data_IF_382869475937
#
_entry.id   IF_382869475937
#
_cell.length_a   1.000
_cell.length_b   1.000
_cell.length_c   1.000
_cell.angle_alpha   90.00
_cell.angle_beta   90.00
_cell.angle_gamma   90.00
#
_symmetry.space_group_name_H-M   'P 1'
#
loop_
_entity.id
_entity.type
_entity.pdbx_description
1 polymer ?
#
# COMPACT_ATOMS: atom_id res chain seq x y z
N UNK A 1 8.69 5.09 1.30
CA UNK A 1 8.69 5.59 -0.18
C UNK A 1 7.73 4.18 -0.91
N UNK A 2 7.55 4.07 -2.17
CA UNK A 2 7.05 2.63 -2.78
C UNK A 2 7.17 2.92 -4.12
N UNK A 3 7.46 2.09 -4.70
CA UNK A 3 8.14 2.25 -6.09
C UNK A 3 7.46 0.21 -6.76
N UNK A 4 7.26 0.71 -7.94
CA UNK A 4 6.93 -0.87 -8.92
C UNK A 4 8.09 -0.95 -9.71
N UNK A 5 8.52 -1.36 -10.14
CA UNK A 5 9.76 -2.11 -11.30
C UNK A 5 9.25 -3.16 -12.44
N UNK A 6 9.53 -2.94 -13.01
CA UNK A 6 9.43 -4.03 -14.01
C UNK A 6 10.94 -4.23 -14.75
N UNK A 7 12.10 -4.34 -14.98
CA UNK A 7 13.03 -5.09 -15.81
C UNK A 7 13.52 -6.35 -16.27
N UNK A 8 13.98 -6.47 -17.20
CA UNK A 8 14.59 -7.87 -17.98
C UNK A 8 15.87 -7.64 -18.02
N UNK A 9 16.38 -6.95 -16.81
CA UNK A 9 17.86 -6.79 -17.05
C UNK A 9 18.70 -7.00 -15.55
N UNK A 10 19.64 -7.07 -15.11
CA UNK A 10 20.26 -6.88 -13.61
C UNK A 10 19.81 -5.84 -13.35
N UNK A 11 19.30 -5.66 -12.04
CA UNK A 11 19.49 -4.52 -11.27
C UNK A 11 19.15 -4.67 -9.60
N UNK A 12 19.41 -3.89 -9.02
CA UNK A 12 19.87 -3.88 -7.47
C UNK A 12 18.78 -2.39 -6.65
N UNK A 13 17.93 -3.15 -5.61
CA UNK A 13 17.09 -1.75 -4.98
C UNK A 13 18.04 -1.85 -3.31
N UNK A 14 18.16 -1.14 -3.26
CA UNK A 14 18.71 -0.72 -1.59
C UNK A 14 17.95 -0.03 -1.33
N UNK A 15 17.58 -0.98 0.36
CA UNK A 15 16.51 -0.24 1.27
C UNK A 15 17.52 -0.07 2.70
N UNK A 16 16.11 0.61 3.35
CA UNK A 16 17.29 1.14 4.89
C UNK A 16 17.56 -0.59 5.44
N UNK A 17 16.55 -1.51 5.19
CA UNK A 17 16.88 -2.71 5.98
C UNK A 17 17.76 -3.94 5.14
N UNK A 18 17.68 -3.60 3.69
CA UNK A 18 18.28 -4.54 3.00
C UNK A 18 18.73 -3.99 1.43
N UNK A 19 18.97 -5.44 0.90
CA UNK A 19 19.20 -5.02 -0.68
C UNK A 19 18.93 -6.22 -1.63
N UNK A 20 17.70 -5.70 -2.74
CA UNK A 20 17.41 -6.65 -3.43
C UNK A 20 17.98 -6.57 -4.75
N UNK A 21 17.89 -7.93 -4.89
CA UNK A 21 19.68 -8.01 -6.56
C UNK A 21 18.43 -8.83 -7.14
N UNK A 22 18.36 -8.84 -8.29
CA UNK A 22 17.83 -9.53 -9.50
C UNK A 22 18.24 -9.56 -10.90
N UNK A 23 18.17 -10.57 -11.39
CA UNK A 23 18.25 -10.24 -13.50
C UNK A 23 17.08 -10.30 -13.88
N UNK A 24 15.83 -10.28 -13.43
CA UNK A 24 14.73 -9.70 -14.20
C UNK A 24 13.78 -10.08 -13.69
N UNK A 25 12.84 -9.07 -13.01
CA UNK A 25 11.41 -8.90 -12.17
C UNK A 25 10.67 -8.14 -12.29
N UNK A 26 9.68 -8.31 -12.11
CA UNK A 26 8.43 -7.49 -11.51
C UNK A 26 7.89 -7.38 -10.40
N UNK A 27 7.97 -6.70 -9.65
CA UNK A 27 8.20 -6.50 -7.83
C UNK A 27 7.82 -5.05 -7.49
N UNK A 28 7.13 -5.00 -6.61
CA UNK A 28 6.55 -3.43 -5.73
C UNK A 28 7.13 -3.17 -4.59
N UNK A 29 7.93 -2.68 -4.51
CA UNK A 29 8.73 -2.56 -2.77
C UNK A 29 7.92 -1.23 -2.00
N UNK A 30 7.60 -1.40 -0.75
CA UNK A 30 7.25 -0.08 0.38
C UNK A 30 8.17 -0.31 0.99
N UNK A 31 8.80 0.95 1.46
CA UNK A 31 9.70 1.84 2.80
C UNK A 31 9.09 2.09 3.72
N UNK A 32 8.52 1.06 4.58
CA UNK A 32 8.08 2.06 6.10
C UNK A 32 9.52 2.57 6.31
N UNK A 33 9.03 3.12 8.18
CA UNK A 33 10.57 3.49 8.93
C UNK A 33 11.08 2.21 9.50
N UNK A 34 9.95 1.19 9.85
CA UNK A 34 10.74 -0.08 10.89
C UNK A 34 11.28 -1.17 9.52
N UNK A 35 10.69 -1.35 8.39
CA UNK A 35 10.65 -2.28 7.46
C UNK A 35 10.20 -1.91 6.29
N UNK A 36 10.97 -2.99 5.56
CA UNK A 36 10.22 -2.93 4.02
C UNK A 36 9.64 -4.41 3.65
N UNK A 37 8.82 -3.77 2.57
CA UNK A 37 7.65 -4.69 2.11
C UNK A 37 8.23 -4.85 0.68
N UNK A 38 7.80 -6.50 0.14
CA UNK A 38 8.00 -6.13 -0.79
C UNK A 38 7.02 -7.37 -1.73
N UNK A 39 6.98 -7.25 -3.14
CA UNK A 39 5.47 -8.59 -3.25
C UNK A 39 5.99 -8.29 -4.95
N UNK A 40 6.69 -10.03 -4.90
CA UNK A 40 6.99 -10.10 -6.15
C UNK A 40 5.92 -10.86 -6.99
N UNK A 41 5.78 -10.01 -8.47
CA UNK A 41 4.89 -10.65 -9.01
C UNK A 41 5.53 -11.93 -10.22
N UNK A 42 6.69 -11.47 -10.56
CA UNK A 42 7.14 -12.02 -11.59
C UNK A 42 8.72 -12.47 -11.63
N UNK A 43 9.17 -13.26 -11.84
CA UNK A 43 10.54 -13.33 -11.96
C UNK A 43 11.58 -13.75 -10.61
N UNK A 44 12.63 -13.49 -10.45
CA UNK A 44 13.47 -13.86 -9.29
C UNK A 44 14.33 -13.29 -8.46
N UNK A 45 14.45 -13.05 -7.27
CA UNK A 45 14.64 -11.68 -6.32
C UNK A 45 15.38 -12.24 -5.42
N UNK A 46 16.82 -12.10 -5.38
CA UNK A 46 17.71 -12.53 -3.72
C UNK A 46 17.43 -11.16 -2.77
N UNK A 47 17.32 -11.86 -1.42
CA UNK A 47 16.99 -10.26 -0.43
C UNK A 47 18.38 -10.75 0.10
N UNK A 48 19.31 -10.08 0.44
CA UNK A 48 20.47 -9.90 1.39
C UNK A 48 20.14 -8.35 2.38
N UNK A 49 20.50 -9.33 3.93
CA UNK A 49 20.56 -8.01 4.71
C UNK A 49 21.88 -8.08 5.22
N UNK A 50 22.19 -6.73 6.10
CA UNK A 50 24.16 -6.98 7.08
C UNK A 50 23.66 -8.49 8.05
N UNK A 51 22.58 -9.22 8.45
CA UNK A 51 22.67 -10.08 9.88
C UNK A 51 22.07 -11.23 9.32
N UNK A 52 21.41 -11.19 7.85
CA UNK A 52 20.76 -12.78 7.76
C UNK A 52 22.10 -13.00 5.98
N UNK A 53 21.49 -14.39 6.45
CA UNK A 53 22.10 -14.99 4.72
C UNK A 53 20.93 -14.89 3.70
N UNK A 54 21.87 -14.85 2.43
CA UNK A 54 20.67 -14.39 1.30
C UNK A 54 19.78 -15.44 1.16
N UNK A 55 18.44 -14.64 0.67
CA UNK A 55 17.17 -15.46 0.51
C UNK A 55 16.49 -15.09 -0.82
N UNK A 56 15.83 -16.39 -1.09
CA UNK A 56 15.46 -15.89 -2.21
C UNK A 56 13.83 -15.60 -2.19
N UNK A 57 13.48 -14.74 -2.49
CA UNK A 57 12.05 -14.47 -2.38
C UNK A 57 11.01 -15.21 -3.28
N UNK A 58 10.00 -15.62 -2.64
CA UNK A 58 8.71 -17.00 -3.65
C UNK A 58 8.09 -15.88 -4.46
N UNK A 59 8.01 -16.45 -5.60
CA UNK A 59 6.82 -15.50 -6.85
C UNK A 59 5.58 -15.81 -6.24
N UNK A 60 4.62 -15.40 -6.86
CA UNK A 60 3.66 -14.53 -6.53
C UNK A 60 3.24 -14.62 -4.86
N UNK A 61 3.61 -13.85 -4.22
CA UNK A 61 3.76 -13.88 -2.68
C UNK A 61 4.20 -12.12 -1.84
N UNK A 62 4.24 -11.64 -1.18
CA UNK A 62 4.43 -10.76 -0.50
C UNK A 62 5.31 -11.08 1.07
N UNK A 63 5.92 -10.19 1.68
CA UNK A 63 6.50 -10.51 3.03
C UNK A 63 7.08 -9.27 3.35
N UNK A 64 7.31 -8.79 4.59
CA UNK A 64 7.96 -7.94 5.21
C UNK A 64 9.03 -8.50 5.86
N UNK A 65 10.43 -7.49 5.77
CA UNK A 65 11.71 -7.69 6.13
C UNK A 65 12.03 -6.68 7.20
N UNK A 66 13.00 -6.98 8.11
CA UNK A 66 14.38 -6.25 9.00
C UNK A 66 15.57 -6.79 8.55
N UNK A 67 16.31 -5.92 9.12
CA UNK A 67 17.74 -6.17 8.95
C UNK A 67 18.14 -7.32 9.49
N UNK A 68 17.45 -7.92 10.53
CA UNK A 68 17.37 -9.40 11.72
C UNK A 68 16.63 -10.30 10.91
N UNK A 69 15.31 -10.27 10.60
CA UNK A 69 14.34 -10.89 10.59
C UNK A 69 13.34 -11.03 8.82
N UNK A 70 12.37 -12.18 8.96
CA UNK A 70 11.56 -11.64 7.14
C UNK A 70 10.18 -12.30 8.53
N UNK A 71 9.13 -11.70 7.77
CA UNK A 71 7.79 -12.25 7.65
C UNK A 71 7.26 -13.58 6.85
N UNK A 72 6.51 -14.26 7.42
CA UNK A 72 6.31 -15.59 6.51
C UNK A 72 5.67 -14.76 5.20
N UNK A 73 5.52 -15.21 4.23
CA UNK A 73 5.42 -14.90 2.68
C UNK A 73 3.93 -15.64 2.87
N UNK A 74 2.86 -14.28 2.26
CA UNK A 74 1.63 -14.46 2.24
C UNK A 74 1.36 -13.75 0.86
N UNK A 75 -0.03 -14.71 0.70
CA UNK A 75 -0.78 -14.21 -0.76
C UNK A 75 -0.13 -12.77 -0.96
N UNK A 76 -0.49 -11.93 -2.84
CA UNK A 76 -0.28 -10.95 -3.02
C UNK A 76 -1.71 -10.21 -2.56
N UNK A 77 -1.28 -8.94 -2.02
CA UNK A 77 -2.31 -7.61 -1.70
C UNK A 77 -2.59 -7.32 -2.93
N UNK A 78 -4.38 -7.17 -3.10
CA UNK A 78 -5.23 -6.99 -4.44
C UNK A 78 -4.36 -5.08 -4.79
N UNK A 79 -3.79 -4.28 -3.55
CA UNK A 79 -3.17 -3.35 -4.06
C UNK A 79 -1.77 -3.29 -4.12
N UNK A 80 -1.04 -4.18 -4.35
CA UNK A 80 -0.06 -3.92 -4.50
C UNK A 80 1.16 -3.90 -5.73
N UNK A 81 0.13 -3.77 -6.71
CA UNK A 81 0.03 -2.94 -7.64
C UNK A 81 -0.80 -2.03 -8.17
N UNK A 82 -1.46 -2.45 -8.27
CA UNK A 82 -2.80 -1.28 -8.42
C UNK A 82 -2.43 0.07 -8.53
N UNK A 83 -1.96 0.68 -7.41
CA UNK A 83 -1.67 2.09 -7.38
C UNK A 83 -0.92 2.60 -8.91
N UNK A 84 -0.28 1.82 -8.96
CA UNK A 84 0.31 1.96 -11.09
C UNK A 84 -0.19 2.47 -11.64
N UNK A 85 -1.37 1.61 -11.65
CA UNK A 85 -2.42 2.09 -12.66
C UNK A 85 -3.69 2.69 -12.11
N UNK A 86 -3.48 3.72 -10.78
CA UNK A 86 -4.05 4.77 -10.62
C UNK A 86 -5.43 4.36 -9.88
N UNK A 87 -5.28 3.07 -9.44
CA UNK A 87 -6.47 2.46 -8.84
C UNK A 87 -6.42 2.26 -7.00
N UNK A 88 -7.21 2.06 -6.36
CA UNK A 88 -7.25 1.74 -4.86
C UNK A 88 -8.07 0.84 -4.82
N UNK A 89 -7.75 -0.43 -4.05
CA UNK A 89 -8.70 -1.81 -4.40
C UNK A 89 -8.67 -2.17 -2.95
N UNK A 90 -10.53 -1.64 -2.60
CA UNK A 90 -10.70 -2.54 -0.89
C UNK A 90 -11.40 -4.19 -0.96
N UNK A 91 -10.89 -4.76 -0.96
CA UNK A 91 -12.02 -6.25 -0.38
C UNK A 91 -12.24 -6.36 1.32
N UNK A 92 -13.10 -5.86 1.74
CA UNK A 92 -13.56 -5.56 2.91
C UNK A 92 -12.60 -4.93 3.53
N UNK A 93 -12.00 -3.94 3.10
CA UNK A 93 -11.13 -2.79 4.29
C UNK A 93 -11.99 -1.49 5.14
N UNK A 94 -11.20 -1.85 6.00
CA UNK A 94 -11.85 -1.08 7.28
C UNK A 94 -11.59 0.71 6.88
N UNK A 95 -12.69 1.14 6.98
CA UNK A 95 -12.83 2.50 6.50
C UNK A 95 -11.20 3.33 7.10
N UNK A 96 -11.06 3.29 8.28
CA UNK A 96 -10.00 4.22 8.53
C UNK A 96 -8.54 3.70 7.93
N UNK A 97 -8.79 2.50 7.29
CA UNK A 97 -7.59 2.08 6.26
C UNK A 97 -7.56 2.39 5.28
N UNK A 98 -8.40 2.20 4.65
CA UNK A 98 -8.48 2.70 3.04
C UNK A 98 -8.39 4.17 3.28
N UNK A 99 -8.96 5.15 4.39
CA UNK A 99 -8.75 7.07 4.22
C UNK A 99 -7.44 7.06 4.35
N UNK A 100 -6.07 6.00 5.04
CA UNK A 100 -5.10 6.41 5.28
C UNK A 100 -4.44 5.98 4.01
N UNK A 101 -4.80 5.02 3.30
CA UNK A 101 -4.23 4.78 2.19
C UNK A 101 -4.60 5.45 1.22
N UNK A 102 -5.67 6.02 0.86
CA UNK A 102 -5.99 7.33 0.02
C UNK A 102 -5.65 8.43 0.29
N UNK A 103 -5.30 8.89 1.44
CA UNK A 103 -4.49 9.96 1.87
C UNK A 103 -2.78 10.03 1.74
N UNK A 104 -2.42 8.83 0.82
CA UNK A 104 -0.77 8.80 0.38
C UNK A 104 -0.92 9.48 -1.00
N UNK A 105 -2.18 9.60 -1.83
CA UNK A 105 -2.40 10.09 -2.70
C UNK A 105 -2.83 11.70 -3.01
N UNK A 106 -3.01 12.31 -1.93
CA UNK A 106 -3.97 13.34 -1.68
C UNK A 106 -2.83 14.31 -1.20
N UNK A 107 -2.77 15.51 -1.32
CA UNK A 107 -2.11 16.66 -0.61
C UNK A 107 -3.20 17.12 0.68
N UNK A 108 -2.83 17.33 1.34
CA UNK A 108 -3.39 17.56 3.02
C UNK A 108 -3.59 16.92 4.32
N UNK A 109 -4.80 16.96 4.88
CA UNK A 109 -4.88 15.83 6.12
C UNK A 109 -6.21 15.15 5.61
N UNK A 110 -6.18 13.89 5.82
CA UNK A 110 -7.55 13.03 5.66
C UNK A 110 -7.71 12.45 6.86
N UNK A 111 -8.46 12.63 7.98
CA UNK A 111 -8.68 12.22 9.26
C UNK A 111 -10.28 11.16 9.01
N UNK A 112 -10.03 10.25 10.02
CA UNK A 112 -11.47 9.60 10.19
C UNK A 112 -11.31 9.30 11.94
N UNK A 113 -12.91 9.85 11.77
CA UNK A 113 -13.40 9.39 13.44
C UNK A 113 -13.79 7.86 13.26
N UNK A 114 -12.85 7.75 14.93
CA UNK A 114 -12.70 6.35 15.45
C UNK A 114 -14.28 5.83 15.66
N UNK A 115 -15.54 6.37 15.47
CA UNK A 115 -16.34 5.96 15.72
C UNK A 115 -16.77 4.94 14.38
N UNK A 116 -16.38 5.40 13.11
CA UNK A 116 -16.58 4.83 11.74
C UNK A 116 -15.61 4.32 11.16
N UNK A 117 -14.61 4.36 11.86
CA UNK A 117 -12.92 3.81 11.35
C UNK A 117 -13.38 2.70 11.25
N UNK A 118 -14.08 1.81 11.61
CA UNK A 118 -14.44 0.24 11.61
C UNK A 118 -15.37 -0.46 10.65
N UNK A 119 -15.98 0.63 10.08
CA UNK A 119 -17.41 0.16 8.57
C UNK A 119 -16.04 -0.43 7.83
N UNK A 120 -16.98 -0.90 6.72
CA UNK A 120 -16.42 -2.51 6.00
C UNK A 120 -16.51 -1.25 4.42
N UNK A 121 -15.66 -1.59 3.64
CA UNK A 121 -15.56 -1.02 2.56
C UNK A 121 -15.14 -1.94 1.11
N UNK A 122 -15.41 -2.06 0.13
CA UNK A 122 -15.20 -2.76 -0.70
C UNK A 122 -15.60 -1.93 -2.02
N UNK A 123 -15.02 -2.47 -2.77
CA UNK A 123 -14.55 -1.56 -4.75
C UNK A 123 -13.43 -1.26 -4.89
N UNK A 124 -13.41 -0.72 -6.30
CA UNK A 124 -12.08 -0.40 -7.23
C UNK A 124 -12.38 1.23 -7.12
N UNK A 125 -11.28 2.10 -6.97
CA UNK A 125 -11.56 3.64 -6.87
C UNK A 125 -10.36 4.15 -7.56
N UNK A 126 -10.52 4.96 -8.83
CA UNK A 126 -9.71 5.39 -9.34
C UNK A 126 -9.29 6.70 -8.24
N UNK A 127 -8.02 6.65 -8.35
CA UNK A 127 -7.40 7.57 -7.51
C UNK A 127 -6.88 9.07 -8.27
N UNK A 128 -7.39 9.35 -9.17
CA UNK A 128 -6.96 10.68 -9.69
C UNK A 128 -8.47 11.46 -9.73
N UNK A 129 -9.35 11.35 -8.93
CA UNK A 129 -9.98 11.95 -8.05
C UNK A 129 -10.73 11.44 -7.17
N UNK A 130 -9.81 12.40 -6.25
CA UNK A 130 -9.88 11.57 -4.53
C UNK A 130 -11.29 12.14 -3.89
N UNK A 131 -11.77 13.50 -4.61
CA UNK A 131 -13.50 14.38 -4.00
C UNK A 131 -14.28 13.53 -4.18
N UNK A 132 -14.21 12.56 -5.69
CA UNK A 132 -15.49 11.71 -6.44
C UNK A 132 -15.57 10.71 -5.24
N UNK A 133 -14.12 10.07 -4.76
CA UNK A 133 -14.41 8.75 -3.64
C UNK A 133 -14.88 9.53 -2.57
N UNK A 134 -14.65 10.49 -2.05
CA UNK A 134 -15.47 11.35 -0.83
C UNK A 134 -16.68 11.20 -0.69
N UNK A 135 -17.24 11.78 -1.51
CA UNK A 135 -18.73 11.53 -2.32
C UNK A 135 -19.02 10.52 -2.46
N UNK A 136 -18.69 9.53 -2.91
CA UNK A 136 -19.23 8.00 -2.99
C UNK A 136 -19.35 7.16 -1.57
N UNK A 137 -18.14 7.94 -0.49
CA UNK A 137 -18.39 7.28 0.71
C UNK A 137 -19.42 7.78 1.62
N UNK A 138 -19.94 9.13 1.22
CA UNK A 138 -21.19 9.84 1.73
C UNK A 138 -22.19 8.58 1.50
N UNK A 139 -22.75 8.73 0.08
CA UNK A 139 -23.63 7.77 -0.64
C UNK A 139 -23.88 6.56 -0.01
N UNK A 140 -22.42 5.70 0.24
CA UNK A 140 -22.55 4.54 0.49
C UNK A 140 -22.53 3.36 1.77
N UNK A 141 -22.09 5.00 2.76
CA UNK A 141 -21.90 4.52 4.40
C UNK A 141 -22.57 5.45 4.74
N UNK A 142 -22.76 5.27 6.01
CA UNK A 142 -23.85 6.57 7.34
C UNK A 142 -22.57 7.42 7.74
N UNK A 143 -21.51 8.34 6.84
CA UNK A 143 -20.71 9.01 6.94
C UNK A 143 -21.19 10.36 6.73
N UNK A 144 -20.26 11.66 6.77
CA UNK A 144 -20.60 12.62 6.78
C UNK A 144 -18.85 12.97 6.35
N UNK A 145 -18.57 13.32 5.34
CA UNK A 145 -17.52 14.53 4.80
C UNK A 145 -16.85 15.62 5.23
N UNK A 146 -16.50 16.21 6.09
CA UNK A 146 -16.12 17.44 6.57
C UNK A 146 -15.02 18.43 6.45
N UNK A 147 -15.46 18.83 5.19
CA UNK A 147 -13.91 20.05 4.37
C UNK A 147 -13.94 21.28 5.63
N UNK A 148 -13.23 21.30 6.28
CA UNK A 148 -12.59 22.52 6.42
C UNK A 148 -12.08 23.48 6.06
N UNK A 149 -11.15 23.04 5.20
CA UNK A 149 -10.08 23.58 4.18
C UNK A 149 -9.70 22.32 2.55
N UNK A 150 -9.54 22.74 1.63
CA UNK A 150 -9.19 21.87 0.26
C UNK A 150 -8.02 20.77 0.85
N UNK A 151 -7.35 21.06 2.12
CA UNK A 151 -6.49 20.87 2.45
C UNK A 151 -6.84 19.77 3.56
N UNK A 152 -8.06 19.88 4.68
CA UNK A 152 -8.14 19.59 5.57
C UNK A 152 -9.53 18.69 5.88
N UNK A 153 -9.80 17.36 6.01
CA UNK A 153 -10.73 17.07 5.66
C UNK A 153 -11.34 15.78 6.69
N UNK A 154 -12.26 15.57 7.44
CA UNK A 154 -12.75 14.47 8.19
C UNK A 154 -13.92 14.10 7.75
N UNK A 155 -13.85 12.73 8.22
CA UNK A 155 -14.56 12.14 8.18
C UNK A 155 -15.39 11.22 8.95
N UNK A 156 -17.24 11.64 9.39
CA UNK A 156 -17.22 11.37 10.89
C UNK A 156 -18.72 10.77 10.57
N UNK A 157 -19.05 10.53 11.51
CA UNK A 157 -20.52 9.48 11.64
C UNK A 157 -21.87 11.09 11.08
N UNK A 158 -22.89 10.34 10.35
CA UNK A 158 -23.44 11.20 10.16
C UNK A 158 -24.56 11.34 11.28
N UNK A 159 -24.98 12.27 11.58
CA UNK A 159 -25.99 12.36 12.71
C UNK A 159 -27.48 12.39 11.89
#
# INVERSE_FOLDING_TARGET
>A
GEILLTAAHPFEIHTAQGILKTRGARLNVRQFADRTQVALFAGRVELTTSERAPMLLPVARQLSFTMTAASDAKPLDANSGAWADGMLVAAQMRLGDFLEELGRYRRGQLNCDAKVAGLLISGTYPLDDSERILDLLEISLPVKVKRFTRYWVNVEARV
#
